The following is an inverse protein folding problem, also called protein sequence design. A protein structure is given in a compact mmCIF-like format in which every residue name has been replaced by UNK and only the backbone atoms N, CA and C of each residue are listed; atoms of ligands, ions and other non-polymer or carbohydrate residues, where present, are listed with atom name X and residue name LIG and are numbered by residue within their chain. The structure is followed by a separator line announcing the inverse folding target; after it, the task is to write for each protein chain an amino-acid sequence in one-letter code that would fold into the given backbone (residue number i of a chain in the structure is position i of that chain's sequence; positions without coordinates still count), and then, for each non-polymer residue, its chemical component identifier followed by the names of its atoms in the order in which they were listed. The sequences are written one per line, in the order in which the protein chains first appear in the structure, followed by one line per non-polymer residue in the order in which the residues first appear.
data_IF_351843401780
#
_entry.id   IF_351843401780
#
_cell.length_a   1.000
_cell.length_b   1.000
_cell.length_c   1.000
_cell.angle_alpha   90.00
_cell.angle_beta   90.00
_cell.angle_gamma   90.00
#
_symmetry.space_group_name_H-M   'P 1'
#
loop_
_entity.id
_entity.type
_entity.pdbx_description
1 polymer ?
#
# COMPACT_ATOMS: atom_id res chain seq x y z
N UNK A 1 10.42 -29.74 -4.53
CA UNK A 1 9.93 -29.58 -4.03
C UNK A 1 9.26 -28.99 -3.52
N UNK A 2 8.86 -28.58 -3.30
CA UNK A 2 7.98 -28.19 -3.45
C UNK A 2 8.37 -26.73 -2.74
N UNK A 3 8.13 -26.39 -2.38
CA UNK A 3 7.74 -25.57 -1.88
C UNK A 3 6.89 -24.91 -1.17
N UNK A 4 5.85 -25.63 -1.77
CA UNK A 4 4.65 -25.18 -1.10
C UNK A 4 4.86 -24.64 0.41
N UNK A 5 5.28 -23.69 1.11
CA UNK A 5 5.35 -23.19 1.86
C UNK A 5 3.45 -22.96 2.07
N UNK A 6 2.93 -22.46 2.78
CA UNK A 6 1.89 -21.57 3.24
C UNK A 6 1.92 -20.26 3.24
N UNK A 7 3.08 -20.39 4.09
CA UNK A 7 3.31 -18.91 4.41
C UNK A 7 3.86 -17.88 3.05
N UNK A 8 5.00 -18.44 2.46
CA UNK A 8 5.10 -17.96 1.46
C UNK A 8 4.30 -17.64 0.16
N UNK A 9 3.44 -18.74 -0.07
CA UNK A 9 2.01 -18.65 -0.92
C UNK A 9 1.26 -17.29 -0.24
N UNK A 10 1.17 -17.36 1.52
CA UNK A 10 0.33 -15.70 1.39
C UNK A 10 0.57 -14.77 1.75
N UNK A 11 2.57 -14.32 1.90
CA UNK A 11 3.17 -13.58 1.53
C UNK A 11 3.08 -13.03 0.25
N UNK A 12 3.36 -14.13 -0.84
CA UNK A 12 2.95 -13.53 -2.35
C UNK A 12 1.56 -12.74 -2.19
N UNK A 13 0.66 -13.44 -1.65
CA UNK A 13 -1.00 -12.97 -1.96
C UNK A 13 -0.71 -11.44 -1.71
N UNK A 14 -0.45 -11.45 -0.45
CA UNK A 14 -0.70 -9.94 0.34
C UNK A 14 0.41 -8.81 -0.60
N UNK A 15 1.91 -9.87 -0.87
CA UNK A 15 2.81 -8.68 -1.84
C UNK A 15 1.45 -8.16 -3.22
N UNK A 16 1.23 -9.09 -3.37
CA UNK A 16 0.13 -8.79 -5.14
C UNK A 16 -0.87 -7.76 -4.43
N UNK A 17 -1.73 -7.94 -3.51
CA UNK A 17 -2.40 -7.38 -2.77
C UNK A 17 -2.28 -5.94 -2.81
N UNK A 18 -1.05 -5.83 -2.08
CA UNK A 18 -0.18 -4.50 -1.85
C UNK A 18 -0.45 -3.64 -2.92
N UNK A 19 0.26 -4.24 -3.74
CA UNK A 19 0.91 -3.82 -5.41
C UNK A 19 -0.93 -3.07 -5.95
N UNK A 20 -1.45 -4.12 -6.11
CA UNK A 20 -3.18 -3.34 -6.69
C UNK A 20 -3.71 -2.69 -6.43
N UNK A 21 -3.54 -2.76 -4.82
CA UNK A 21 -4.52 -1.46 -4.42
C UNK A 21 -3.49 -0.38 -4.58
N UNK A 22 -2.40 -0.24 -4.51
CA UNK A 22 -1.38 1.24 -4.64
C UNK A 22 -2.39 2.02 -5.30
N UNK A 23 -2.50 2.21 -6.44
CA UNK A 23 -2.99 3.26 -6.95
C UNK A 23 -3.84 4.23 -5.98
N UNK A 24 -5.28 2.91 -5.81
CA UNK A 24 -6.25 3.45 -4.87
C UNK A 24 -5.48 4.08 -3.62
N UNK A 25 -4.39 3.49 -3.08
CA UNK A 25 -3.88 3.95 -1.35
C UNK A 25 -3.27 5.47 -1.65
N UNK A 26 -2.67 5.61 -2.92
CA UNK A 26 -2.38 6.81 -3.10
C UNK A 26 -3.56 8.20 -3.33
N UNK A 27 -4.71 7.62 -4.15
CA UNK A 27 -5.44 8.77 -4.08
C UNK A 27 -5.55 8.65 -2.49
N UNK A 28 -6.20 7.67 -1.78
CA UNK A 28 -6.16 7.87 -0.34
C UNK A 28 -5.10 8.90 0.56
N UNK A 29 -4.46 8.78 0.18
CA UNK A 29 -3.64 9.58 0.81
C UNK A 29 -3.14 11.66 0.39
N UNK A 30 -3.70 10.85 -0.98
CA UNK A 30 -3.69 12.64 -1.69
C UNK A 30 -2.19 13.24 -1.85
N UNK A 31 -0.94 12.10 -1.65
CA UNK A 31 -0.11 13.13 -1.41
C UNK A 31 0.29 13.04 -3.19
N UNK A 32 1.40 14.20 -3.27
CA UNK A 32 1.89 14.88 -4.44
C UNK A 32 2.50 13.65 -5.15
N UNK A 33 2.60 12.63 -6.62
CA UNK A 33 2.99 12.02 -7.08
C UNK A 33 4.48 12.74 -7.41
N UNK A 34 4.77 13.61 -7.97
CA UNK A 34 5.90 13.93 -8.26
C UNK A 34 6.54 15.33 -8.01
N UNK A 35 7.61 15.13 -7.47
CA UNK A 35 8.33 16.53 -6.94
C UNK A 35 9.75 16.06 -7.04
N UNK A 36 9.88 16.13 -8.58
CA UNK A 36 11.36 15.70 -9.08
C UNK A 36 12.26 16.82 -8.47
N UNK A 37 13.39 16.46 -7.98
CA UNK A 37 14.37 17.20 -7.60
C UNK A 37 14.21 18.04 -6.13
N UNK A 38 13.42 17.26 -5.09
CA UNK A 38 12.93 18.00 -3.72
C UNK A 38 13.21 16.96 -3.31
N UNK A 39 14.14 16.94 -1.98
CA UNK A 39 14.97 16.06 -1.57
C UNK A 39 14.18 16.43 0.20
N UNK A 40 12.99 15.24 0.59
CA UNK A 40 12.59 15.13 1.77
C UNK A 40 13.74 14.89 3.11
N UNK A 41 13.40 15.73 4.36
CA UNK A 41 14.19 15.23 5.64
C UNK A 41 13.18 13.76 5.55
N UNK A 42 14.58 13.18 6.84
CA UNK A 42 13.97 11.93 7.25
C UNK A 42 12.76 11.89 7.85
N UNK A 43 12.42 13.07 8.41
CA UNK A 43 11.14 13.22 9.21
C UNK A 43 10.09 13.19 8.00
N UNK A 44 10.17 14.16 7.25
CA UNK A 44 9.19 14.14 6.44
C UNK A 44 8.87 12.81 5.66
N UNK A 45 10.15 11.95 5.31
CA UNK A 45 10.04 10.40 4.64
C UNK A 45 8.81 9.77 5.75
N UNK A 46 8.84 10.02 6.82
CA UNK A 46 8.41 9.15 7.92
C UNK A 46 6.90 9.55 8.21
N UNK A 47 6.64 10.60 7.97
CA UNK A 47 5.70 11.33 7.93
C UNK A 47 4.52 10.95 6.47
N UNK A 48 5.18 11.12 5.58
CA UNK A 48 4.70 10.08 4.29
C UNK A 48 4.66 8.50 4.50
N UNK A 49 5.33 7.82 4.56
CA UNK A 49 4.72 6.56 4.98
C UNK A 49 3.89 6.38 5.93
N UNK A 50 3.73 7.25 7.18
CA UNK A 50 2.80 7.02 7.82
C UNK A 50 1.28 7.38 7.34
N UNK A 51 1.46 8.18 6.52
CA UNK A 51 0.24 8.34 5.57
C UNK A 51 -0.21 7.46 4.49
N UNK A 52 0.54 6.79 4.00
CA UNK A 52 1.00 5.68 2.78
C UNK A 52 0.16 4.67 3.64
N UNK A 53 0.65 4.25 4.83
CA UNK A 53 0.24 3.21 5.91
C UNK A 53 -1.05 3.33 6.15
N UNK A 54 -1.41 4.46 6.33
CA UNK A 54 -2.88 4.26 7.17
C UNK A 54 -4.05 4.68 5.37
N UNK A 55 -3.25 5.31 4.61
CA UNK A 55 -4.14 5.28 3.13
C UNK A 55 -4.64 3.85 2.71
N UNK A 56 -3.32 2.67 2.93
CA UNK A 56 -3.30 1.27 2.55
C UNK A 56 -4.59 0.83 3.11
N UNK A 57 -4.54 0.77 4.93
CA UNK A 57 -5.54 0.42 5.83
C UNK A 57 -7.13 0.75 5.31
N UNK A 58 -7.52 1.70 4.84
CA UNK A 58 -8.60 2.70 4.10
C UNK A 58 -8.80 1.82 2.48
N UNK A 59 -7.82 1.73 1.76
CA UNK A 59 -8.03 1.47 0.50
C UNK A 59 -8.21 -0.10 0.73
N UNK A 60 -7.61 -1.04 1.46
CA UNK A 60 -8.40 -2.21 1.51
C UNK A 60 -9.54 -2.47 2.14
N UNK A 61 -10.00 -1.51 3.06
CA UNK A 61 -11.13 -1.86 3.48
C UNK A 61 -12.42 -1.34 2.86
N UNK A 62 -11.78 -0.30 1.99
CA UNK A 62 -13.14 0.53 0.96
C UNK A 62 -13.10 -0.77 -0.29
N UNK A 63 -12.23 -1.53 -0.88
CA UNK A 63 -11.99 -2.82 -1.22
C UNK A 63 -13.03 -3.51 -1.02
N UNK A 64 -12.87 -4.32 -0.01
CA UNK A 64 -13.40 -4.83 0.20
C UNK A 64 -14.80 -5.23 0.72
N UNK A 65 -15.55 -4.04 1.19
CA UNK A 65 -16.48 -3.37 0.89
C UNK A 65 -17.48 -3.57 -0.05
N UNK A 66 -16.53 -3.26 -1.15
CA UNK A 66 -17.23 -3.19 -2.64
C UNK A 66 -17.02 -5.05 -3.23
N UNK A 67 -16.12 -5.18 -2.65
CA UNK A 67 -16.56 -6.89 -3.37
C UNK A 67 -17.83 -8.10 -2.53
N UNK A 68 -17.91 -7.60 -0.87
CA UNK A 68 -19.00 -8.46 -0.14
C UNK A 68 -20.06 -7.97 -0.63
N UNK A 69 -20.23 -6.75 -1.28
CA UNK A 69 -21.59 -6.60 -1.21
C UNK A 69 -23.06 -7.66 -2.20
#
# INVERSE_FOLDING_TARGET
MSNADPNVAEQQRRYREFLDLMPLTIAFAGLPTSDTGKYYTEEQMETRAFALRHAYKMARQFAREQITR
#
